data_IF_197203583757
#
_entry.id   IF_197203583757
#
_cell.length_a   1.000
_cell.length_b   1.000
_cell.length_c   1.000
_cell.angle_alpha   90.00
_cell.angle_beta   90.00
_cell.angle_gamma   90.00
#
_symmetry.space_group_name_H-M   'P 1'
#
loop_
_entity.id
_entity.type
_entity.pdbx_description
1 polymer ?
#
# COMPACT_ATOMS: atom_id res chain seq x y z
N UNK A 1 18.81 9.84 -0.90
CA UNK A 1 17.43 10.55 -0.96
C UNK A 1 17.82 12.17 -0.63
N UNK A 2 17.37 12.59 -1.59
CA UNK A 2 17.23 14.04 -1.66
C UNK A 2 15.64 14.49 -0.72
N UNK A 3 15.64 15.62 0.05
CA UNK A 3 14.16 16.11 0.43
C UNK A 3 12.93 15.80 -0.87
N UNK A 4 13.09 16.47 -2.18
CA UNK A 4 12.61 15.96 -3.09
C UNK A 4 12.11 14.76 -3.48
N UNK A 5 12.96 13.52 -3.50
CA UNK A 5 12.98 12.04 -3.47
C UNK A 5 12.15 11.85 -2.56
N UNK A 6 12.01 12.26 -0.81
CA UNK A 6 11.35 11.84 -0.03
C UNK A 6 10.27 12.49 -0.03
N UNK A 7 9.44 13.48 -0.57
CA UNK A 7 8.50 14.16 -0.61
C UNK A 7 7.68 13.19 -1.61
N UNK A 8 8.15 12.79 -2.95
CA UNK A 8 7.49 11.76 -3.95
C UNK A 8 7.35 10.13 -3.14
N UNK A 9 8.15 9.38 -1.99
CA UNK A 9 8.32 8.98 -1.52
C UNK A 9 6.95 8.98 -0.38
N UNK A 10 6.93 9.49 0.27
CA UNK A 10 5.37 9.93 1.09
C UNK A 10 4.87 10.51 0.71
N UNK A 11 3.82 10.79 -0.43
CA UNK A 11 2.81 10.78 -1.12
C UNK A 11 3.01 9.74 -1.76
N UNK A 12 3.55 8.56 -1.80
CA UNK A 12 3.34 7.23 -2.56
C UNK A 12 2.83 6.51 -1.80
N UNK A 13 3.84 6.52 -0.53
CA UNK A 13 3.75 5.71 0.30
C UNK A 13 2.02 5.83 1.52
N UNK A 14 1.56 6.83 1.23
CA UNK A 14 0.13 7.72 2.03
C UNK A 14 -1.05 7.35 1.10
N UNK A 15 -0.91 7.26 -0.20
CA UNK A 15 -1.67 7.45 -1.01
C UNK A 15 -1.54 6.11 -2.29
N UNK A 16 -1.88 4.93 -2.12
CA UNK A 16 -1.43 4.12 -3.09
C UNK A 16 -2.48 3.56 -4.30
N UNK A 17 -3.65 4.44 -3.80
CA UNK A 17 -5.03 4.90 -4.95
C UNK A 17 -4.96 5.49 -6.31
N UNK A 18 -3.49 6.43 -5.52
CA UNK A 18 -3.49 7.67 -6.68
C UNK A 18 -2.75 6.81 -7.82
N UNK A 19 -3.33 6.89 -9.38
CA UNK A 19 -2.57 6.39 -10.65
C UNK A 19 -0.86 6.73 -10.42
N UNK A 20 -0.50 8.03 -9.89
CA UNK A 20 1.15 8.46 -9.78
C UNK A 20 1.61 7.75 -8.53
N UNK A 21 1.19 7.23 -7.39
CA UNK A 21 1.54 6.28 -6.33
C UNK A 21 1.85 4.38 -6.95
N UNK A 22 0.74 4.53 -7.85
CA UNK A 22 0.62 2.94 -8.91
C UNK A 22 2.06 2.24 -9.26
N UNK A 23 2.10 3.73 -10.05
CA UNK A 23 3.90 3.99 -11.38
C UNK A 23 4.49 3.59 -10.59
N UNK A 24 5.15 4.75 -9.17
CA UNK A 24 5.90 4.46 -8.26
C UNK A 24 6.23 3.03 -7.75
N UNK A 25 5.16 2.80 -7.29
CA UNK A 25 5.37 1.22 -6.34
C UNK A 25 5.74 0.33 -7.57
N UNK A 26 4.98 0.39 -8.58
CA UNK A 26 5.44 -0.58 -10.08
C UNK A 26 6.85 -0.62 -10.41
N UNK A 27 7.12 0.61 -10.45
CA UNK A 27 8.49 0.82 -11.03
C UNK A 27 9.49 0.36 -9.70
N UNK A 28 9.44 0.43 -8.65
CA UNK A 28 9.93 0.11 -7.17
C UNK A 28 10.09 -1.99 -7.48
N UNK A 29 8.93 -2.45 -7.83
CA UNK A 29 8.34 -3.99 -8.03
C UNK A 29 9.22 -4.63 -8.97
N UNK A 30 9.09 -4.22 -10.10
CA UNK A 30 9.85 -4.24 -11.43
C UNK A 30 11.42 -4.17 -11.71
N UNK A 31 11.85 -4.91 -10.50
CA UNK A 31 13.31 -4.85 -10.85
C UNK A 31 14.25 -5.23 -12.02
N UNK A 32 13.19 -6.02 -13.07
CA UNK A 32 14.06 -5.73 -14.15
C UNK A 32 13.55 -5.01 -15.38
N UNK A 33 12.70 -3.97 -15.12
CA UNK A 33 12.35 -3.38 -15.69
C UNK A 33 11.58 -3.65 -16.92
N UNK A 34 11.03 -4.60 -17.46
CA UNK A 34 10.69 -5.21 -18.35
C UNK A 34 8.97 -5.09 -18.83
N UNK A 35 8.45 -4.22 -17.52
CA UNK A 35 6.72 -3.61 -17.96
C UNK A 35 5.92 -4.68 -17.46
N UNK A 36 6.57 -5.97 -16.55
CA UNK A 36 5.73 -7.28 -15.88
C UNK A 36 5.85 -7.62 -14.49
N UNK A 37 5.47 -7.72 -13.39
CA UNK A 37 5.61 -8.50 -12.30
C UNK A 37 5.75 -10.12 -12.71
N UNK A 38 6.62 -10.34 -11.99
CA UNK A 38 6.60 -11.96 -12.75
C UNK A 38 6.59 -12.59 -11.40
N UNK A 39 6.47 -14.04 -11.41
CA UNK A 39 6.37 -14.75 -10.07
C UNK A 39 7.55 -14.28 -9.19
N UNK A 40 8.79 -14.43 -9.58
CA UNK A 40 9.96 -14.83 -9.01
C UNK A 40 10.19 -13.05 -8.28
N UNK A 41 9.61 -11.72 -8.86
CA UNK A 41 10.22 -10.76 -8.32
C UNK A 41 8.64 -10.73 -7.12
N UNK A 42 7.50 -11.37 -7.16
CA UNK A 42 6.83 -11.29 -6.32
C UNK A 42 6.88 -12.04 -4.87
N UNK A 43 7.59 -13.09 -5.29
CA UNK A 43 8.03 -14.14 -3.96
C UNK A 43 9.51 -13.75 -3.38
N UNK A 44 9.83 -12.39 -4.03
CA UNK A 44 11.49 -12.08 -3.65
C UNK A 44 10.85 -11.07 -2.27
N UNK A 45 9.49 -10.12 -3.07
CA UNK A 45 9.32 -9.26 -1.84
C UNK A 45 8.40 -9.90 -0.82
N UNK A 46 7.62 -10.88 -1.28
CA UNK A 46 6.88 -11.83 -0.21
C UNK A 46 7.89 -12.50 1.05
N UNK A 47 8.84 -12.84 0.35
CA UNK A 47 10.11 -13.55 1.41
C UNK A 47 10.42 -12.50 2.48
N UNK A 48 10.75 -11.67 2.70
CA UNK A 48 10.59 -10.30 3.37
C UNK A 48 9.68 -10.47 4.45
N UNK A 49 8.41 -10.28 3.90
CA UNK A 49 7.25 -10.04 4.44
C UNK A 49 6.86 -11.35 5.28
N UNK A 50 6.99 -12.47 4.76
CA UNK A 50 7.16 -13.33 5.48
C UNK A 50 7.78 -13.46 6.95
N UNK A 51 9.16 -13.40 6.62
CA UNK A 51 10.71 -13.49 7.59
C UNK A 51 9.61 -12.47 8.71
N UNK A 52 9.17 -11.05 8.53
CA UNK A 52 8.59 -10.19 9.72
C UNK A 52 7.41 -10.46 10.11
N UNK A 53 6.81 -11.43 9.62
CA UNK A 53 5.34 -11.95 10.06
C UNK A 53 5.78 -13.01 10.98
N UNK A 54 6.84 -14.00 10.45
CA UNK A 54 7.22 -14.84 11.69
C UNK A 54 8.08 -14.28 13.01
N UNK A 55 8.77 -13.03 12.69
CA UNK A 55 9.01 -12.78 14.04
C UNK A 55 8.08 -12.16 14.86
N UNK A 56 6.94 -12.19 14.34
CA UNK A 56 5.90 -11.60 15.45
C UNK A 56 5.08 -12.42 15.64
N UNK A 57 4.93 -13.97 15.21
CA UNK A 57 4.68 -14.95 15.85
C UNK A 57 4.03 -15.55 14.58
N UNK A 58 3.30 -14.16 13.79
CA UNK A 58 2.34 -14.80 12.86
C UNK A 58 2.59 -15.87 11.64
N UNK A 59 1.98 -16.95 11.25
CA UNK A 59 2.04 -17.89 10.22
C UNK A 59 1.91 -17.99 8.95
N UNK A 60 2.17 -16.97 8.32
CA UNK A 60 2.45 -16.31 6.64
C UNK A 60 1.44 -17.79 6.04
N UNK A 61 0.92 -17.17 4.96
CA UNK A 61 0.33 -17.68 4.13
C UNK A 61 0.89 -18.53 3.02
N UNK A 62 1.06 -19.18 2.40
CA UNK A 62 2.15 -20.26 1.74
C UNK A 62 1.84 -19.56 0.40
N UNK A 63 3.04 -18.85 -0.01
CA UNK A 63 3.56 -17.62 -1.89
C UNK A 63 2.27 -18.36 -2.67
N UNK A 64 2.38 -19.68 -3.24
CA UNK A 64 1.25 -20.76 -3.69
C UNK A 64 -0.48 -19.93 -4.10
N UNK A 65 -0.92 -19.75 -2.56
CA UNK A 65 -2.03 -19.59 -2.47
C UNK A 65 -2.56 -17.99 -1.94
N UNK A 66 -1.47 -17.70 -1.69
CA UNK A 66 -0.97 -16.06 -1.42
C UNK A 66 -1.24 -15.17 -3.10
N UNK A 67 -0.63 -15.94 -4.53
CA UNK A 67 -0.40 -15.87 -5.64
C UNK A 67 -1.88 -16.08 -6.52
N UNK A 68 -2.96 -16.74 -5.64
CA UNK A 68 -3.90 -16.87 -6.29
C UNK A 68 -4.88 -16.11 -5.62
N UNK A 69 -4.61 -15.53 -4.64
CA UNK A 69 -5.55 -14.55 -3.99
C UNK A 69 -5.35 -13.37 -5.10
N UNK A 70 -3.67 -12.83 -4.95
CA UNK A 70 -3.12 -11.84 -5.92
C UNK A 70 -3.76 -12.00 -7.60
N UNK A 71 -3.70 -12.74 -7.70
CA UNK A 71 -4.22 -12.85 -9.10
C UNK A 71 -5.73 -12.65 -9.65
N UNK A 72 -6.54 -13.23 -7.92
CA UNK A 72 -7.87 -13.03 -8.46
C UNK A 72 -8.30 -11.66 -7.93
N UNK A 73 -7.42 -10.85 -7.14
CA UNK A 73 -7.72 -9.20 -6.69
C UNK A 73 -7.66 -8.62 -8.50
N UNK A 74 -6.37 -8.88 -8.95
CA UNK A 74 -6.24 -8.21 -10.14
C UNK A 74 -6.72 -8.24 -11.32
N UNK A 75 -6.77 -9.75 -11.52
CA UNK A 75 -7.55 -10.32 -12.36
C UNK A 75 -6.26 -9.81 -13.78
N UNK A 76 -5.40 -10.34 -13.93
CA UNK A 76 -4.38 -9.91 -15.21
C UNK A 76 -5.32 -10.00 -16.50
N UNK A 77 -4.78 -9.19 -17.37
CA UNK A 77 -5.31 -9.66 -18.95
C UNK A 77 -4.73 -10.85 -19.14
N UNK A 78 -3.38 -11.22 -19.10
CA UNK A 78 -2.44 -12.10 -19.12
C UNK A 78 -2.75 -13.15 -18.11
N UNK A 79 -2.66 -14.16 -18.25
CA UNK A 79 -1.98 -15.29 -17.31
C UNK A 79 -0.80 -15.52 -16.75
N UNK A 80 -0.57 -15.25 -15.33
CA UNK A 80 0.83 -15.14 -14.43
C UNK A 80 1.18 -13.73 -15.06
N UNK A 81 0.89 -12.39 -15.88
CA UNK A 81 1.59 -11.80 -15.64
C UNK A 81 1.24 -10.17 -15.83
N UNK A 82 1.39 -9.37 -14.41
CA UNK A 82 1.01 -8.82 -14.30
C UNK A 82 1.59 -7.19 -14.26
N UNK A 83 0.57 -6.70 -15.34
CA UNK A 83 1.27 -5.01 -16.25
C UNK A 83 0.75 -3.99 -15.24
N UNK A 84 1.68 -3.06 -14.73
CA UNK A 84 0.98 -1.84 -14.38
C UNK A 84 -0.93 -1.29 -14.84
N UNK A 85 -0.85 -1.58 -16.08
CA UNK A 85 -2.45 -1.42 -16.86
C UNK A 85 -3.59 -2.01 -15.73
N UNK A 86 -2.85 -3.60 -15.47
CA UNK A 86 -3.95 -4.60 -14.38
C UNK A 86 -4.38 -3.83 -13.40
N UNK A 87 -2.84 -3.14 -12.60
CA UNK A 87 -3.10 -2.90 -11.15
C UNK A 87 -4.05 -1.67 -11.34
N UNK A 88 -3.68 -1.01 -12.50
CA UNK A 88 -4.41 0.45 -12.39
C UNK A 88 -6.06 0.09 -12.93
N UNK A 89 -6.20 -0.59 -13.29
CA UNK A 89 -7.97 -1.35 -13.69
C UNK A 89 -8.17 -2.11 -12.40
N UNK A 90 -7.65 -2.69 -11.98
CA UNK A 90 -8.49 -3.39 -10.72
C UNK A 90 -8.95 -2.72 -9.55
N UNK A 91 -8.31 -1.30 -9.44
CA UNK A 91 -9.03 -0.40 -8.74
C UNK A 91 -8.30 -0.37 -6.94
N UNK A 92 -7.70 -1.82 -6.84
CA UNK A 92 -7.28 -2.21 -5.43
C UNK A 92 -5.78 -2.67 -5.68
N UNK A 93 -5.11 -1.82 -5.81
CA UNK A 93 -3.61 -1.40 -6.35
C UNK A 93 -2.51 -1.05 -4.78
N UNK A 94 -3.66 -0.91 -4.48
CA UNK A 94 -3.01 -0.41 -2.57
C UNK A 94 -2.93 -1.78 -1.87
N UNK A 95 -4.19 -2.53 -1.63
CA UNK A 95 -4.11 -3.76 -1.07
C UNK A 95 -3.02 -4.78 -1.83
N UNK A 96 -2.92 -5.15 -2.80
CA UNK A 96 -1.90 -5.81 -3.54
C UNK A 96 -0.49 -5.47 -3.08
N UNK A 97 -0.15 -3.47 -3.07
CA UNK A 97 1.04 -3.20 -2.79
C UNK A 97 1.44 -3.63 -1.35
N UNK A 98 0.38 -3.14 -0.29
CA UNK A 98 0.93 -3.55 1.24
C UNK A 98 1.15 -4.87 1.36
N UNK A 99 0.41 -5.89 0.63
CA UNK A 99 0.41 -7.89 0.89
C UNK A 99 2.05 -7.41 0.29
N UNK A 100 2.74 -7.08 -0.28
CA UNK A 100 4.49 -7.55 -0.88
C UNK A 100 4.95 -6.82 0.30
N UNK A 101 4.98 -5.46 0.73
CA UNK A 101 6.23 -4.88 1.16
C UNK A 101 5.64 -3.87 2.35
N UNK A 102 3.83 -3.58 2.82
CA UNK A 102 3.57 -2.92 4.35
C UNK A 102 2.34 -4.07 5.21
N UNK A 103 3.94 -4.40 5.75
CA UNK A 103 3.41 -5.53 6.82
C UNK A 103 2.03 -4.38 7.86
N UNK A 104 2.49 -3.19 8.23
CA UNK A 104 1.35 -2.90 8.76
C UNK A 104 -0.32 -2.65 8.88
N UNK A 105 -0.24 -2.06 6.92
CA UNK A 105 -1.31 -1.73 6.09
C UNK A 105 -1.44 -3.12 6.07
N UNK A 106 -1.15 -4.11 5.51
CA UNK A 106 -1.76 -5.45 5.40
C UNK A 106 -2.46 -5.92 6.72
N UNK A 107 -1.87 -5.98 7.91
CA UNK A 107 -2.30 -6.80 8.90
C UNK A 107 -3.68 -5.68 9.19
N UNK A 108 -3.71 -4.40 9.41
CA UNK A 108 -4.68 -3.95 9.21
C UNK A 108 -6.54 -4.64 8.13
N UNK A 109 -5.37 -4.26 7.08
CA UNK A 109 -6.45 -4.60 5.52
C UNK A 109 -6.97 -6.11 6.32
N UNK A 110 -6.36 -7.27 6.67
CA UNK A 110 -6.65 -8.80 7.39
C UNK A 110 -7.38 -8.71 7.94
N UNK A 111 -7.57 -7.54 9.29
CA UNK A 111 -8.49 -7.40 10.38
C UNK A 111 -9.80 -6.80 10.00
N UNK A 112 -9.87 -6.15 8.88
CA UNK A 112 -10.92 -5.29 7.87
C UNK A 112 -11.80 -6.53 7.96
N UNK A 113 -13.59 -6.01 8.05
CA UNK A 113 -14.23 -7.11 7.29
C UNK A 113 -14.44 -7.32 5.83
N UNK A 114 -14.78 -8.47 5.70
CA UNK A 114 -14.65 -8.59 4.10
C UNK A 114 -15.86 -7.53 3.39
N UNK A 115 -16.79 -7.32 4.31
CA UNK A 115 -18.07 -6.64 3.46
C UNK A 115 -17.39 -4.81 3.51
N UNK A 116 -16.38 -4.40 3.82
CA UNK A 116 -15.99 -3.04 3.79
C UNK A 116 -15.33 -3.09 2.89
N UNK A 117 -14.38 -4.24 2.26
CA UNK A 117 -13.85 -4.57 1.11
C UNK A 117 -14.31 -4.52 -0.18
N UNK A 118 -15.66 -4.78 0.27
CA UNK A 118 -16.57 -4.59 -1.32
C UNK A 118 -17.03 -3.28 -1.37
N UNK A 119 -17.42 -2.72 -0.14
CA UNK A 119 -18.05 -0.97 -0.22
C UNK A 119 -16.95 -0.17 -0.83
N UNK A 120 -15.79 -0.28 -0.51
CA UNK A 120 -14.69 0.65 -1.05
C UNK A 120 -14.15 0.41 -2.94
N UNK A 121 -14.97 -0.68 -3.32
CA UNK A 121 -15.49 -0.88 -4.60
C UNK A 121 -16.35 -0.18 -5.18
N UNK A 122 -17.67 0.16 -4.59
CA UNK A 122 -19.01 0.22 -4.97
C UNK A 122 -19.10 1.89 -4.81
N UNK A 123 -17.89 2.48 -3.98
CA UNK A 123 -17.76 4.08 -3.20
C UNK A 123 -16.81 4.80 -4.60
N UNK A 124 -17.79 5.14 -5.37
CA UNK A 124 -17.30 6.14 -6.41
C UNK A 124 -17.46 7.67 -5.88
N UNK A 125 -18.02 7.72 -4.99
CA UNK A 125 -18.05 9.50 -3.88
C UNK A 125 -16.91 9.97 -3.90
N UNK A 126 -16.81 11.30 -3.96
CA UNK A 126 -15.77 12.33 -3.61
C UNK A 126 -15.43 11.96 -2.32
N UNK A 127 -15.19 11.11 -1.47
CA UNK A 127 -14.12 11.24 -0.05
C UNK A 127 -13.17 11.49 -0.42
N UNK A 128 -12.62 12.04 1.02
CA UNK A 128 -11.18 12.94 0.75
C UNK A 128 -9.91 11.50 0.65
N UNK A 129 -9.16 11.65 -0.23
CA UNK A 129 -8.23 10.65 -0.28
C UNK A 129 -7.28 10.46 1.26
N UNK A 130 -6.69 9.28 0.79
CA UNK A 130 -5.74 8.73 1.94
C UNK A 130 -4.94 10.21 2.23
N UNK A 131 -4.32 10.44 1.34
CA UNK A 131 -3.46 12.00 1.39
C UNK A 131 -4.16 12.45 2.21
N UNK A 132 -5.02 13.05 1.58
CA UNK A 132 -6.22 14.30 1.94
C UNK A 132 -6.19 13.93 3.90
N UNK A 133 -6.63 12.66 4.05
CA UNK A 133 -6.57 12.12 5.59
C UNK A 133 -5.74 12.24 6.08
N UNK A 134 -4.31 11.70 5.76
CA UNK A 134 -3.33 11.71 6.42
C UNK A 134 -2.23 13.27 6.78
N UNK A 135 -2.98 14.22 5.84
CA UNK A 135 -2.37 15.28 5.85
C UNK A 135 -3.33 16.10 6.43
N UNK A 136 -4.34 16.16 6.90
CA UNK A 136 -5.16 16.78 8.07
C UNK A 136 -5.07 16.10 9.52
N UNK A 137 -4.86 14.54 9.64
CA UNK A 137 -3.93 14.39 11.04
C UNK A 137 -2.93 14.91 11.47
N UNK A 138 -1.91 15.16 10.61
CA UNK A 138 -0.49 15.53 10.74
C UNK A 138 -0.60 17.15 11.36
N UNK A 139 -1.31 18.10 10.59
CA UNK A 139 -1.40 19.05 10.54
C UNK A 139 -2.39 19.65 11.85
N UNK A 140 -3.40 18.53 12.38
CA UNK A 140 -3.97 18.86 13.86
C UNK A 140 -3.27 18.30 14.47
N UNK A 141 -2.53 17.26 15.04
CA UNK A 141 -1.06 16.90 15.65
C UNK A 141 -0.25 18.21 16.01
N UNK A 142 0.16 18.15 14.54
CA UNK A 142 1.48 19.80 14.77
C UNK A 142 0.89 20.93 15.72
N UNK A 143 -0.89 21.70 15.08
CA UNK A 143 -1.49 22.68 15.63
C UNK A 143 -1.87 22.05 17.42
N UNK A 144 -1.76 20.90 17.95
CA UNK A 144 -1.51 20.10 19.28
C UNK A 144 -0.37 20.31 20.05
N UNK A 145 0.66 20.23 19.58
CA UNK A 145 2.26 20.11 20.26
C UNK A 145 2.31 21.24 20.20
N UNK A 146 2.21 22.58 18.98
CA UNK A 146 2.31 23.99 19.10
C UNK A 146 1.38 24.44 20.23
N UNK A 147 0.37 23.94 20.59
CA UNK A 147 -0.05 24.76 21.43
C UNK A 147 0.21 24.18 23.34
N UNK A 148 0.95 22.87 23.21
CA UNK A 148 0.81 22.45 24.45
C UNK A 148 2.52 23.08 24.80
N UNK A 149 3.50 23.14 23.79
CA UNK A 149 4.57 23.75 24.16
C UNK A 149 4.69 25.91 24.40
N UNK A 150 3.80 26.54 24.06
CA UNK A 150 2.68 27.52 24.20
C UNK A 150 2.93 27.24 25.43
N UNK A 151 1.79 26.88 26.22
CA UNK A 151 1.55 26.86 27.23
C UNK A 151 2.64 26.13 28.63
N UNK A 152 3.91 25.34 28.08
CA UNK A 152 4.55 25.44 28.87
C UNK A 152 5.53 26.41 28.97
N UNK A 153 5.63 27.28 28.18
CA UNK A 153 6.47 28.87 28.28
C UNK A 153 5.62 30.01 28.54
N UNK A 154 4.76 29.92 28.78
CA UNK A 154 3.84 30.80 29.85
C UNK A 154 3.96 30.84 31.24
N UNK A 155 4.20 29.84 32.06
CA UNK A 155 4.73 29.35 33.15
C UNK A 155 5.30 29.45 33.78
#
# INVERSE_FOLDING_TARGET
MSYADFVWFLISEEDKRNPTSIEYWFRCMDLDGDGVLSMYELEYFYEEQCERMEAMGIEPLPFHDLLCQMLDLVKPTSDGRITLRDLKRCRMAHIFYDTFFNLEKYLDHEQRDPFAVQKDVENDGPEPSDWDRFAAEEYETLVAEESAQAQFQEG
#
